data_IF_387334931560
#
_entry.id   IF_387334931560
#
_cell.length_a   1.000
_cell.length_b   1.000
_cell.length_c   1.000
_cell.angle_alpha   90.00
_cell.angle_beta   90.00
_cell.angle_gamma   90.00
#
_symmetry.space_group_name_H-M   'P 1'
#
loop_
_entity.id
_entity.type
_entity.pdbx_description
1 polymer ?
#
# COMPACT_ATOMS: atom_id res chain seq x y z
N UNK A 1 6.69 3.27 -9.52
CA UNK A 1 5.65 4.21 -9.61
C UNK A 1 6.15 5.11 -8.67
N UNK A 2 6.07 6.44 -8.79
CA UNK A 2 6.16 7.34 -7.73
C UNK A 2 5.71 7.59 -6.43
N UNK A 3 4.39 6.50 -6.44
CA UNK A 3 3.03 6.61 -5.24
C UNK A 3 3.74 5.30 -4.54
N UNK A 4 4.02 4.19 -5.46
CA UNK A 4 4.03 2.71 -4.69
C UNK A 4 5.60 3.26 -4.00
N UNK A 5 6.20 3.89 -4.11
CA UNK A 5 8.22 4.47 -3.50
C UNK A 5 7.55 5.27 -2.35
N UNK A 6 6.36 5.97 -2.38
CA UNK A 6 6.24 6.98 -0.79
C UNK A 6 5.30 5.90 0.13
N UNK A 7 4.70 4.61 0.02
CA UNK A 7 3.83 4.08 0.79
C UNK A 7 4.70 4.10 1.63
N UNK A 8 4.00 3.79 2.81
CA UNK A 8 4.70 2.74 4.29
C UNK A 8 4.70 1.78 4.07
N UNK A 9 5.66 1.10 4.87
CA UNK A 9 5.58 -0.03 5.36
C UNK A 9 4.40 -1.05 5.82
N UNK A 10 3.67 -0.41 6.50
CA UNK A 10 2.04 -0.72 7.09
C UNK A 10 1.38 -0.84 5.93
N UNK A 11 1.27 -0.16 4.83
CA UNK A 11 0.29 -0.14 3.59
C UNK A 11 1.06 -1.06 2.56
N UNK A 12 1.91 -1.41 2.32
CA UNK A 12 2.39 -2.62 1.65
C UNK A 12 2.78 -3.69 2.25
N UNK A 13 2.09 -4.26 3.99
CA UNK A 13 2.11 -5.45 4.49
C UNK A 13 0.38 -5.70 3.96
N UNK A 14 -0.21 -4.29 4.10
CA UNK A 14 -1.84 -4.21 3.90
C UNK A 14 -2.14 -5.43 2.49
N UNK A 15 -0.95 -4.98 1.58
CA UNK A 15 -1.62 -5.25 0.44
C UNK A 15 -1.27 -6.43 -0.07
N UNK A 16 0.00 -7.11 1.09
CA UNK A 16 0.44 -8.39 0.54
C UNK A 16 -0.68 -9.40 1.52
N UNK A 17 -1.32 -8.82 2.49
CA UNK A 17 -2.47 -9.50 3.49
C UNK A 17 -3.71 -9.82 2.70
N UNK A 18 -3.80 -8.60 1.65
CA UNK A 18 -5.06 -8.44 1.06
C UNK A 18 -5.00 -9.74 0.09
N UNK A 19 -4.11 -9.96 -0.81
CA UNK A 19 -3.71 -11.07 -2.14
C UNK A 19 -3.50 -12.22 -1.42
N UNK A 20 -3.22 -12.67 -0.19
CA UNK A 20 -3.49 -13.58 0.61
C UNK A 20 -4.84 -14.09 1.01
N UNK A 21 -5.66 -13.12 1.10
CA UNK A 21 -7.28 -13.84 1.05
C UNK A 21 -7.87 -14.56 0.17
N UNK A 22 -7.52 -14.46 -1.45
CA UNK A 22 -7.51 -15.35 -1.93
C UNK A 22 -6.69 -16.49 -2.48
N UNK A 23 -5.40 -16.28 -2.21
CA UNK A 23 -4.25 -17.35 -2.09
C UNK A 23 -3.76 -17.64 -0.88
N UNK A 24 -3.14 -18.91 -1.09
CA UNK A 24 -1.92 -19.44 0.27
C UNK A 24 -0.53 -18.70 0.42
N UNK A 25 0.20 -18.62 0.89
CA UNK A 25 1.51 -18.16 1.11
C UNK A 25 2.56 -18.24 0.16
N UNK A 26 2.55 -19.66 -0.29
CA UNK A 26 2.75 -20.36 -1.43
C UNK A 26 2.92 -20.09 -2.66
N UNK A 27 1.39 -19.94 -3.34
CA UNK A 27 0.78 -19.60 -4.29
C UNK A 27 1.16 -18.10 -4.46
N UNK A 28 0.96 -17.12 -3.51
CA UNK A 28 1.45 -15.54 -3.57
C UNK A 28 3.39 -15.46 -3.45
N UNK A 29 3.99 -16.66 -3.23
CA UNK A 29 4.88 -16.30 -3.38
C UNK A 29 5.49 -16.57 -4.55
N UNK A 30 4.90 -17.67 -5.35
CA UNK A 30 5.36 -17.79 -6.59
C UNK A 30 4.88 -16.97 -7.64
N UNK A 31 3.47 -16.52 -7.31
CA UNK A 31 3.04 -15.28 -8.13
C UNK A 31 3.93 -13.85 -8.26
N UNK A 32 4.35 -13.79 -7.18
CA UNK A 32 4.90 -12.47 -6.67
C UNK A 32 6.81 -12.62 -6.87
N UNK A 33 6.97 -13.99 -7.79
CA UNK A 33 8.16 -14.34 -7.72
C UNK A 33 9.01 -14.03 -6.52
N UNK A 34 9.13 -14.20 -5.55
CA UNK A 34 9.62 -14.25 -4.23
C UNK A 34 9.74 -15.56 -3.46
N UNK A 35 10.56 -15.53 -2.48
CA UNK A 35 10.73 -16.67 -1.92
C UNK A 35 9.30 -16.96 -0.40
N UNK A 36 8.47 -18.11 -0.06
CA UNK A 36 7.69 -18.40 0.43
C UNK A 36 8.33 -17.54 2.15
N UNK A 37 9.53 -17.65 2.76
CA UNK A 37 9.98 -17.28 3.74
C UNK A 37 9.88 -15.74 3.45
N UNK A 38 9.75 -15.00 2.32
CA UNK A 38 9.85 -13.35 2.18
C UNK A 38 8.03 -13.17 2.58
N UNK A 39 7.64 -13.39 2.72
CA UNK A 39 5.96 -13.74 2.59
C UNK A 39 5.82 -13.56 4.34
N UNK A 40 6.36 -14.79 5.02
CA UNK A 40 6.01 -15.06 6.32
C UNK A 40 7.48 -13.47 7.26
N UNK A 41 8.19 -13.11 6.89
CA UNK A 41 8.75 -11.97 6.85
C UNK A 41 7.64 -10.35 6.89
N UNK A 42 7.38 -10.14 6.23
CA UNK A 42 6.10 -9.45 5.92
C UNK A 42 4.99 -9.46 6.97
N UNK A 43 4.48 -10.54 7.11
CA UNK A 43 3.65 -10.66 7.91
C UNK A 43 3.67 -10.52 9.41
N UNK A 44 5.02 -11.25 9.93
CA UNK A 44 6.01 -10.51 11.02
C UNK A 44 6.34 -9.46 11.76
N UNK A 45 6.46 -8.28 10.11
CA UNK A 45 7.15 -7.03 10.44
C UNK A 45 8.71 -7.61 10.13
N UNK A 46 8.83 -8.45 10.11
CA UNK A 46 10.61 -8.66 9.74
C UNK A 46 11.19 -7.29 8.89
N UNK A 47 10.01 -7.51 8.08
CA UNK A 47 11.37 -6.57 6.82
C UNK A 47 9.81 -6.15 5.59
N UNK A 48 9.81 -5.42 4.45
CA UNK A 48 8.39 -4.70 3.85
C UNK A 48 8.74 -5.51 2.68
N UNK A 49 8.17 -5.54 1.62
CA UNK A 49 7.87 -5.22 0.47
C UNK A 49 8.41 -4.44 -0.07
N UNK A 50 9.67 -4.87 -1.47
CA UNK A 50 9.98 -3.90 -1.82
C UNK A 50 8.80 -3.15 -3.08
N UNK A 51 9.87 -2.08 -3.74
CA UNK A 51 8.67 -1.34 -4.86
C UNK A 51 8.33 -2.55 -5.81
N UNK A 52 9.36 -3.19 -6.50
CA UNK A 52 8.98 -3.86 -7.47
C UNK A 52 8.03 -5.43 -6.78
N UNK A 53 7.83 -5.40 -5.41
CA UNK A 53 6.96 -6.42 -4.53
C UNK A 53 6.08 -5.98 -4.90
N UNK A 54 5.50 -4.69 -4.58
CA UNK A 54 3.98 -4.27 -4.81
C UNK A 54 3.36 -3.72 -6.18
N UNK A 55 4.83 -3.36 -6.96
CA UNK A 55 4.33 -3.34 -8.79
C UNK A 55 3.86 -4.37 -9.44
N UNK A 56 4.42 -5.74 -8.80
CA UNK A 56 3.65 -7.40 -9.17
C UNK A 56 2.86 -7.42 -8.30
N UNK A 57 2.45 -7.49 -7.01
CA UNK A 57 1.30 -7.29 -6.11
C UNK A 57 0.30 -7.01 -7.44
N UNK A 58 0.20 -5.27 -7.42
CA UNK A 58 -1.19 -5.00 -8.51
C UNK A 58 -1.14 -5.78 -9.99
N UNK A 59 0.15 -6.31 -10.61
CA UNK A 59 0.22 -6.81 -12.01
C UNK A 59 -0.66 -7.81 -11.55
N UNK A 60 -0.62 -9.03 -10.66
CA UNK A 60 -0.89 -10.39 -10.06
C UNK A 60 -2.63 -9.77 -9.58
N UNK A 61 -3.19 -9.15 -9.17
CA UNK A 61 -4.49 -8.88 -8.75
C UNK A 61 -5.57 -9.29 -9.77
N UNK A 62 -6.27 -9.38 -9.45
CA UNK A 62 -7.77 -9.33 -10.22
C UNK A 62 -8.29 -8.09 -9.75
N UNK A 63 -9.65 -7.90 -10.95
CA UNK A 63 -9.99 -6.30 -10.96
C UNK A 63 -10.20 -5.95 -9.25
N UNK A 64 -10.76 -7.05 -8.88
CA UNK A 64 -11.45 -6.91 -7.36
C UNK A 64 -10.42 -6.62 -6.02
N UNK A 65 -9.67 -6.96 -6.50
CA UNK A 65 -8.35 -6.29 -5.64
C UNK A 65 -7.63 -5.53 -6.08
N UNK A 66 -7.35 -5.52 -7.38
CA UNK A 66 -6.35 -4.32 -7.53
C UNK A 66 -7.33 -2.66 -7.04
N UNK A 67 -8.79 -3.17 -6.64
CA UNK A 67 -9.69 -1.77 -6.21
C UNK A 67 -9.54 -1.75 -5.00
N UNK A 68 -9.63 -2.87 -4.66
CA UNK A 68 -9.01 -3.03 -2.82
C UNK A 68 -7.56 -2.69 -2.79
N UNK A 69 -6.64 -2.51 -3.52
CA UNK A 69 -5.28 -1.82 -3.74
C UNK A 69 -5.01 -0.82 -3.66
N UNK A 70 -5.74 -0.29 -4.84
CA UNK A 70 -6.18 1.24 -4.80
C UNK A 70 -6.57 2.09 -3.37
N UNK A 71 -7.63 1.32 -2.73
CA UNK A 71 -8.14 1.93 -2.06
C UNK A 71 -6.67 2.07 -0.71
N UNK A 72 -6.11 0.93 -0.20
CA UNK A 72 -4.83 1.12 0.53
C UNK A 72 -4.16 2.40 0.31
N UNK A 73 -3.92 2.11 -1.00
CA UNK A 73 -2.62 3.26 -1.41
C UNK A 73 -3.50 4.74 -1.23
N UNK A 74 -4.80 5.11 -1.60
CA UNK A 74 -4.92 6.31 -1.47
C UNK A 74 -5.42 6.66 0.17
N UNK A 75 -5.64 5.73 1.42
CA UNK A 75 -6.07 5.67 2.69
C UNK A 75 -4.47 6.22 2.96
N UNK A 76 -2.91 5.54 2.75
CA UNK A 76 -1.91 5.54 3.17
C UNK A 76 -1.47 7.22 2.41
N UNK A 77 -1.38 7.68 1.72
CA UNK A 77 -1.22 8.96 0.98
C UNK A 77 -2.01 10.14 2.15
N UNK A 78 -3.43 9.58 2.22
CA UNK A 78 -3.97 10.69 2.70
C UNK A 78 -3.55 10.81 4.04
N UNK A 79 -3.36 9.73 4.21
CA UNK A 79 -3.04 9.96 5.88
C UNK A 79 -1.98 10.45 6.28
N UNK A 80 -0.92 10.13 5.47
CA UNK A 80 0.52 10.86 5.20
C UNK A 80 0.38 12.26 5.13
N UNK A 81 -0.75 12.57 4.24
CA UNK A 81 -0.80 14.31 4.19
C UNK A 81 -1.73 15.06 4.88
N UNK A 82 -2.49 14.25 5.90
CA UNK A 82 -3.12 14.62 7.22
C UNK A 82 -1.89 14.99 7.97
N UNK A 83 -1.34 13.87 8.59
CA UNK A 83 -0.25 14.19 9.08
C UNK A 83 0.84 15.26 9.30
N UNK A 84 0.89 15.33 7.87
CA UNK A 84 1.84 16.42 7.45
C UNK A 84 1.68 17.81 7.52
N UNK A 85 -0.10 17.95 6.96
CA UNK A 85 -0.78 19.13 7.81
C UNK A 85 -0.97 19.67 9.16
N UNK A 86 -1.71 18.89 10.07
CA UNK A 86 -1.71 18.51 11.78
C UNK A 86 -0.14 18.98 12.07
N UNK A 87 1.07 18.51 11.74
CA UNK A 87 1.98 18.71 12.11
C UNK A 87 2.79 20.42 11.87
N UNK A 88 2.36 20.79 10.86
CA UNK A 88 2.94 22.39 10.32
C UNK A 88 2.00 23.49 10.36
N UNK A 89 0.66 23.74 10.93
CA UNK A 89 0.11 24.57 10.98
C UNK A 89 -0.78 25.39 9.44
N UNK A 90 -0.61 24.13 8.67
CA UNK A 90 -0.62 24.75 7.29
C UNK A 90 -2.41 25.40 7.49
N UNK A 91 -1.89 27.02 7.17
CA UNK A 91 -3.36 28.10 7.24
C UNK A 91 -3.25 28.48 5.90
N UNK A 92 -3.01 27.70 4.44
CA UNK A 92 -3.11 27.96 3.17
C UNK A 92 -4.69 27.36 2.28
N UNK A 93 -5.17 28.58 2.31
CA UNK A 93 -6.64 27.96 1.58
C UNK A 93 -6.84 27.70 0.40
N UNK A 94 -5.76 26.84 -0.35
CA UNK A 94 -5.59 26.68 -1.02
C UNK A 94 -5.13 25.31 -1.29
N UNK A 95 -4.91 24.61 0.30
CA UNK A 95 -4.31 23.15 0.65
C UNK A 95 -5.54 22.66 1.09
N UNK A 96 -6.53 23.63 1.98
CA UNK A 96 -7.79 23.72 2.33
C UNK A 96 -8.81 22.66 1.01
N UNK A 97 -8.63 23.70 0.36
CA UNK A 97 -9.51 23.28 -1.25
C UNK A 97 -9.33 22.29 -1.75
N UNK A 98 -8.32 21.42 -1.53
CA UNK A 98 -7.82 19.83 -1.75
C UNK A 98 -8.51 18.94 -1.51
N UNK A 99 -8.21 19.06 -0.15
CA UNK A 99 -8.79 18.30 0.77
C UNK A 99 -10.62 18.21 0.76
N UNK A 100 -11.08 19.46 0.75
CA UNK A 100 -12.35 19.37 1.25
C UNK A 100 -13.36 18.91 0.07
N UNK A 101 -12.65 18.74 -1.16
CA UNK A 101 -13.33 18.45 -2.23
C UNK A 101 -13.51 16.77 -2.63
N UNK A 102 -12.73 15.80 -1.40
CA UNK A 102 -12.38 14.36 -1.53
C UNK A 102 -13.51 13.71 -0.91
N UNK A 103 -14.38 14.79 -0.33
CA UNK A 103 -15.67 14.23 1.09
C UNK A 103 -16.45 14.78 0.35
#
# INVERSE_FOLDING_TARGET
MRIVHNLSKDARERIISLLLEKRSKKELAEELGISPSAITKFLNGLTHPSDETIERAIEIADEEEKERIYEIIIEDIVESLEEFIKNNYFNSEKIKNIIIRSF
#
